data_IF_306553615813
#
_entry.id   IF_306553615813
#
_cell.length_a   1.000
_cell.length_b   1.000
_cell.length_c   1.000
_cell.angle_alpha   90.00
_cell.angle_beta   90.00
_cell.angle_gamma   90.00
#
_symmetry.space_group_name_H-M   'P 1'
#
loop_
_entity.id
_entity.type
_entity.pdbx_description
1 polymer ?
#
# COMPACT_ATOMS: atom_id res chain seq x y z
N UNK A 1 20.83 -5.07 22.64
CA UNK A 1 19.56 -4.40 22.11
C UNK A 1 19.81 -2.66 21.72
N UNK A 2 20.86 -2.41 22.41
CA UNK A 2 21.36 -0.85 21.89
C UNK A 2 21.94 -0.90 20.72
N UNK A 3 22.45 -1.84 20.15
CA UNK A 3 22.68 -2.03 18.76
C UNK A 3 21.31 -1.89 17.08
N UNK A 4 20.47 -2.77 17.85
CA UNK A 4 19.39 -2.20 17.07
C UNK A 4 18.32 -0.67 17.21
N UNK A 5 19.04 -0.41 18.23
CA UNK A 5 18.44 1.36 18.28
C UNK A 5 18.13 2.21 17.22
N UNK A 6 19.34 2.17 16.26
CA UNK A 6 19.15 2.85 14.87
C UNK A 6 18.37 2.05 13.83
N UNK A 7 17.91 1.17 13.84
CA UNK A 7 17.22 0.42 12.99
C UNK A 7 15.59 0.45 13.54
N UNK A 8 15.05 0.40 14.91
CA UNK A 8 13.91 1.11 14.97
C UNK A 8 13.52 1.73 15.03
N UNK A 9 14.81 3.40 15.34
CA UNK A 9 14.16 4.68 15.36
C UNK A 9 14.13 4.84 13.81
N UNK A 10 15.00 4.17 12.42
CA UNK A 10 14.52 4.39 10.84
C UNK A 10 12.53 3.55 10.96
N UNK A 11 12.72 2.63 11.19
CA UNK A 11 11.22 1.87 11.48
C UNK A 11 10.00 2.93 11.91
N UNK A 12 10.49 3.83 12.98
CA UNK A 12 9.12 4.78 13.55
C UNK A 12 8.96 5.98 12.63
N UNK A 13 10.26 6.75 11.97
CA UNK A 13 10.47 7.22 10.69
C UNK A 13 9.84 6.96 9.94
N UNK A 14 10.17 6.04 8.67
CA UNK A 14 9.75 5.77 7.56
C UNK A 14 8.26 4.80 7.83
N UNK A 15 7.49 4.74 8.96
CA UNK A 15 6.15 4.02 9.53
C UNK A 15 5.23 5.72 9.76
N UNK A 16 5.50 6.76 10.26
CA UNK A 16 5.06 7.57 10.61
C UNK A 16 5.40 8.73 8.62
N UNK A 17 6.23 8.57 7.55
CA UNK A 17 5.94 9.43 6.48
C UNK A 17 5.24 8.29 6.08
N UNK A 18 4.99 6.64 6.03
CA UNK A 18 3.84 6.06 5.87
C UNK A 18 2.85 6.36 5.70
N UNK A 19 2.08 6.44 6.72
CA UNK A 19 1.34 7.21 7.37
C UNK A 19 0.67 8.31 7.19
N UNK A 20 1.58 9.18 6.76
CA UNK A 20 1.35 10.54 6.14
C UNK A 20 1.41 10.63 4.55
N UNK A 21 1.85 9.58 4.06
CA UNK A 21 1.57 9.29 2.59
C UNK A 21 0.26 8.96 2.43
N UNK A 22 0.08 8.07 2.74
CA UNK A 22 -1.63 7.75 2.94
C UNK A 22 -2.75 8.73 3.21
N UNK A 23 -2.56 9.71 4.40
CA UNK A 23 -3.14 10.83 4.10
C UNK A 23 -3.24 11.81 3.40
N UNK A 24 -2.65 11.79 2.30
CA UNK A 24 -2.38 12.53 1.33
C UNK A 24 -3.10 11.99 0.53
N UNK A 25 -2.59 10.63 0.20
CA UNK A 25 -3.34 9.75 -1.21
C UNK A 25 -5.35 10.14 -0.71
N UNK A 26 -5.57 10.18 1.01
CA UNK A 26 -6.70 10.43 0.69
C UNK A 26 -7.70 11.45 0.65
N UNK A 27 -6.24 12.61 1.08
CA UNK A 27 -6.96 13.90 0.34
C UNK A 27 -6.92 14.26 -0.87
N UNK A 28 -6.26 13.41 -1.87
CA UNK A 28 -5.88 13.66 -3.52
C UNK A 28 -7.19 13.13 -3.73
N UNK A 29 -7.96 11.64 -3.45
CA UNK A 29 -8.86 10.99 -3.76
C UNK A 29 -10.58 12.04 -3.60
N UNK A 30 -10.37 12.48 -2.36
CA UNK A 30 -11.61 13.47 -1.63
C UNK A 30 -11.30 14.67 -2.88
N UNK A 31 -10.42 15.55 -3.97
CA UNK A 31 -10.14 16.46 -4.36
C UNK A 31 -10.45 15.77 -5.61
N UNK A 32 -10.58 14.86 -6.01
CA UNK A 32 -10.81 13.95 -7.25
C UNK A 32 -12.32 14.06 -7.15
N UNK A 33 -13.01 13.29 -6.11
CA UNK A 33 -14.64 13.49 -6.12
C UNK A 33 -15.20 14.73 -5.80
N UNK A 34 -14.83 16.12 -4.98
CA UNK A 34 -15.27 17.49 -5.23
C UNK A 34 -15.16 17.59 -6.68
N UNK A 35 -14.06 17.21 -7.23
CA UNK A 35 -14.19 17.82 -8.67
C UNK A 35 -15.36 17.61 -10.02
N UNK A 36 -15.48 15.87 -9.35
CA UNK A 36 -16.46 15.31 -9.72
C UNK A 36 -17.82 15.88 -10.00
N UNK A 37 -17.76 16.44 -8.74
CA UNK A 37 -19.38 16.94 -7.69
C UNK A 37 -19.82 18.31 -8.89
N UNK A 38 -18.36 18.95 -8.76
CA UNK A 38 -18.42 20.27 -9.93
C UNK A 38 -18.93 20.47 -11.12
N UNK A 39 -18.08 19.12 -11.81
CA UNK A 39 -18.26 19.08 -13.11
C UNK A 39 -19.95 18.47 -13.22
N UNK A 40 -20.69 17.62 -12.21
CA UNK A 40 -21.30 17.56 -12.38
C UNK A 40 -22.87 18.86 -11.80
N UNK A 41 -22.60 19.43 -10.96
CA UNK A 41 -23.46 20.57 -10.62
C UNK A 41 -23.65 22.29 -12.00
N UNK A 42 -22.26 21.73 -12.70
CA UNK A 42 -21.89 22.64 -13.92
C UNK A 42 -23.04 22.11 -15.13
N UNK A 43 -23.13 20.69 -15.24
CA UNK A 43 -23.46 20.12 -16.66
C UNK A 43 -25.70 20.59 -15.66
N UNK A 44 -25.74 20.27 -14.63
CA UNK A 44 -27.05 20.51 -14.40
C UNK A 44 -27.43 22.19 -14.44
N UNK A 45 -26.50 23.07 -14.12
CA UNK A 45 -26.88 24.41 -14.57
C UNK A 45 -26.97 24.85 -16.03
N UNK A 46 -26.05 24.16 -16.62
CA UNK A 46 -26.23 23.95 -17.86
C UNK A 46 -28.05 23.56 -18.90
N UNK A 47 -28.48 22.44 -18.30
CA UNK A 47 -29.29 22.12 -18.38
C UNK A 47 -30.57 23.06 -18.16
N UNK A 48 -30.46 23.51 -16.33
CA UNK A 48 -31.00 24.16 -16.22
C UNK A 48 -31.77 25.53 -17.13
N UNK A 49 -30.19 25.83 -17.56
CA UNK A 49 -30.28 27.42 -18.12
C UNK A 49 -31.18 26.88 -19.73
N UNK A 50 -30.55 26.27 -20.57
CA UNK A 50 -31.43 25.89 -21.58
C UNK A 50 -33.11 25.40 -21.29
N UNK A 51 -33.78 25.06 -19.84
CA UNK A 51 -34.77 25.29 -19.71
C UNK A 51 -35.48 26.26 -19.30
N UNK A 52 -34.66 27.00 -18.45
CA UNK A 52 -35.10 28.27 -18.60
C UNK A 52 -35.13 29.57 -19.85
N UNK A 53 -34.36 29.71 -20.69
CA UNK A 53 -34.01 30.05 -22.02
C UNK A 53 -35.27 29.55 -22.40
N UNK A 54 -35.73 28.19 -23.15
CA UNK A 54 -36.90 27.84 -23.59
C UNK A 54 -38.16 27.94 -22.70
N UNK A 55 -38.32 28.01 -21.77
CA UNK A 55 -39.57 28.51 -21.33
C UNK A 55 -40.09 30.49 -21.29
N UNK A 56 -38.72 31.27 -21.29
CA UNK A 56 -38.75 32.63 -21.56
C UNK A 56 -39.13 32.45 -23.40
N UNK A 57 -38.50 32.07 -23.91
CA UNK A 57 -38.91 32.06 -25.20
C UNK A 57 -40.41 32.08 -26.12
N UNK A 58 -41.25 30.74 -24.94
CA UNK A 58 -42.53 30.91 -24.75
C UNK A 58 -43.33 31.85 -24.44
N UNK A 59 -43.18 32.67 -23.92
CA UNK A 59 -43.51 34.04 -23.28
C UNK A 59 -43.37 35.23 -23.83
N UNK A 60 -41.85 35.06 -24.66
CA UNK A 60 -41.55 36.67 -25.54
C UNK A 60 -40.76 36.22 -26.49
N UNK A 61 -40.55 37.51 -27.35
CA UNK A 61 -39.69 37.32 -28.46
C UNK A 61 -37.98 37.61 -27.73
N UNK A 62 -37.42 37.16 -28.25
CA UNK A 62 -35.84 36.82 -28.39
C UNK A 62 -35.47 37.89 -28.97
N UNK A 63 -34.82 38.91 -28.06
CA UNK A 63 -33.78 39.88 -28.31
C UNK A 63 -32.37 39.58 -28.63
N UNK A 64 -31.55 40.10 -29.54
CA UNK A 64 -30.27 39.59 -30.18
C UNK A 64 -29.36 39.72 -28.50
N UNK A 65 -29.69 40.96 -27.89
CA UNK A 65 -28.82 40.76 -26.76
C UNK A 65 -29.20 39.68 -25.78
N UNK A 66 -30.14 39.00 -25.22
CA UNK A 66 -30.94 37.87 -24.74
C UNK A 66 -29.76 36.58 -25.56
N UNK A 67 -30.18 36.43 -26.57
CA UNK A 67 -29.24 35.78 -27.24
C UNK A 67 -27.71 35.88 -26.97
N UNK A 68 -27.20 36.81 -27.17
CA UNK A 68 -25.81 36.86 -26.80
C UNK A 68 -25.16 36.27 -25.23
N UNK A 69 -26.28 36.98 -24.25
CA UNK A 69 -25.69 36.65 -22.68
C UNK A 69 -26.08 34.97 -22.71
N UNK A 70 -27.18 34.53 -22.97
CA UNK A 70 -27.57 32.85 -22.90
C UNK A 70 -26.21 32.07 -23.71
N UNK A 71 -25.61 32.55 -25.02
CA UNK A 71 -24.41 32.21 -25.41
C UNK A 71 -23.26 32.40 -24.84
N UNK A 72 -23.26 33.50 -24.46
CA UNK A 72 -21.40 33.51 -23.56
C UNK A 72 -22.05 32.77 -22.18
N UNK A 73 -22.60 32.88 -21.46
CA UNK A 73 -22.82 31.78 -20.45
C UNK A 73 -22.55 30.45 -20.77
N UNK A 74 -23.64 30.10 -21.69
CA UNK A 74 -23.71 28.22 -22.10
C UNK A 74 -21.49 27.94 -22.48
N UNK A 75 -21.24 29.07 -23.19
CA UNK A 75 -19.97 28.59 -23.82
C UNK A 75 -18.52 29.14 -22.44
N UNK A 76 -18.82 29.70 -21.34
CA UNK A 76 -18.31 30.10 -20.14
C UNK A 76 -18.84 28.98 -19.13
N UNK A 77 -19.98 28.07 -19.11
CA UNK A 77 -19.89 26.82 -18.37
C UNK A 77 -19.15 25.52 -19.16
N UNK A 78 -19.30 25.78 -20.16
CA UNK A 78 -18.91 24.22 -21.02
C UNK A 78 -17.27 24.81 -21.10
N UNK A 79 -16.53 25.93 -20.83
CA UNK A 79 -15.23 25.65 -20.88
C UNK A 79 -14.49 25.79 -19.56
N UNK A 80 -15.45 25.79 -18.46
CA UNK A 80 -15.37 25.61 -17.02
C UNK A 80 -15.65 23.81 -16.98
N UNK A 81 -16.41 23.14 -17.58
CA UNK A 81 -16.42 21.55 -17.42
C UNK A 81 -15.56 20.99 -18.39
N UNK A 82 -14.45 21.50 -19.31
CA UNK A 82 -13.53 21.28 -20.09
C UNK A 82 -12.35 21.45 -19.06
N UNK A 83 -12.15 22.39 -18.16
CA UNK A 83 -11.05 22.59 -17.19
C UNK A 83 -10.60 21.30 -16.06
N UNK A 84 -12.63 21.52 -15.69
CA UNK A 84 -12.59 20.47 -14.12
C UNK A 84 -12.16 19.22 -14.84
N UNK A 85 -12.79 18.77 -16.16
CA UNK A 85 -12.75 17.56 -17.00
C UNK A 85 -11.30 16.80 -16.92
N UNK A 86 -10.72 18.36 -17.51
CA UNK A 86 -8.76 17.77 -17.43
C UNK A 86 -8.34 18.01 -16.06
N UNK A 87 -8.46 18.52 -15.01
CA UNK A 87 -8.41 17.99 -13.97
C UNK A 87 -8.67 16.99 -13.05
N UNK A 88 -9.88 16.50 -13.32
CA UNK A 88 -10.33 15.07 -13.40
C UNK A 88 -9.21 14.08 -13.65
N UNK A 89 -8.67 13.83 -14.78
CA UNK A 89 -7.87 13.30 -15.31
C UNK A 89 -6.52 13.43 -14.49
N UNK A 90 -6.27 14.41 -14.35
CA UNK A 90 -4.61 15.29 -13.60
C UNK A 90 -5.01 14.18 -12.06
N UNK A 91 -5.73 13.92 -11.97
CA UNK A 91 -5.65 13.33 -9.90
C UNK A 91 -5.54 11.67 -10.21
N UNK A 92 -6.23 10.94 -11.48
CA UNK A 92 -6.17 9.97 -11.28
C UNK A 92 -3.93 9.54 -11.59
N UNK A 93 -3.74 10.47 -12.47
CA UNK A 93 -1.63 10.24 -12.34
C UNK A 93 -1.53 10.68 -11.25
N UNK A 94 -1.78 11.56 -10.33
CA UNK A 94 -1.34 11.89 -9.19
C UNK A 94 -1.99 10.68 -8.11
N UNK A 95 -3.11 10.00 -8.03
CA UNK A 95 -3.46 9.23 -6.98
C UNK A 95 -2.62 7.83 -7.37
N UNK A 96 -2.49 7.28 -8.83
CA UNK A 96 -1.16 6.35 -9.18
C UNK A 96 -0.40 6.19 -8.30
N UNK A 97 0.39 7.90 -9.02
CA UNK A 97 1.81 8.08 -8.24
C UNK A 97 2.26 7.89 -6.88
N UNK A 98 1.09 8.20 -5.94
CA UNK A 98 1.13 8.19 -5.02
C UNK A 98 1.03 6.93 -4.15
N UNK A 99 0.18 6.13 -4.66
CA UNK A 99 -0.19 4.52 -4.63
C UNK A 99 1.10 4.01 -4.70
N UNK A 100 2.07 4.20 -5.86
CA UNK A 100 2.63 3.49 -6.06
C UNK A 100 4.58 3.83 -4.92
N UNK A 101 4.16 5.12 -4.82
CA UNK A 101 5.16 5.13 -3.71
C UNK A 101 4.37 4.85 -2.21
N UNK A 102 3.01 5.13 -1.73
CA UNK A 102 2.69 4.25 -0.85
C UNK A 102 3.36 2.66 -0.20
N UNK A 103 2.92 1.80 -2.07
CA UNK A 103 3.42 0.16 -1.99
C UNK A 103 5.33 0.24 -2.10
N UNK A 104 5.83 0.94 -2.26
CA UNK A 104 7.55 1.33 -2.11
C UNK A 104 7.61 1.32 -0.63
N UNK A 105 7.03 2.35 -0.06
CA UNK A 105 6.81 2.38 1.36
C UNK A 105 6.99 1.42 2.44
N UNK A 106 5.70 0.87 2.07
CA UNK A 106 4.81 -0.25 2.95
C UNK A 106 5.80 -1.79 2.52
N UNK A 107 6.79 -1.76 1.48
CA UNK A 107 7.79 -2.89 1.02
C UNK A 107 8.82 -2.53 1.99
N UNK A 108 9.10 -1.58 2.15
CA UNK A 108 10.51 -0.73 3.06
C UNK A 108 10.46 -0.93 4.05
N UNK A 109 9.41 -0.74 4.85
CA UNK A 109 8.66 -1.22 6.07
C UNK A 109 9.01 -2.59 6.40
N UNK A 110 8.09 -3.36 5.60
CA UNK A 110 7.97 -4.79 5.77
C UNK A 110 9.53 -5.12 5.80
N UNK A 111 10.38 -5.31 5.35
CA UNK A 111 12.26 -5.19 5.14
C UNK A 111 13.18 -5.01 6.11
N UNK A 112 12.41 -3.99 6.63
CA UNK A 112 13.31 -2.87 8.50
C UNK A 112 12.69 -3.86 9.00
N UNK A 113 11.84 -4.50 9.33
CA UNK A 113 10.75 -5.17 10.55
C UNK A 113 10.92 -6.45 10.25
N UNK A 114 11.37 -7.22 9.36
CA UNK A 114 11.70 -8.47 9.29
C UNK A 114 13.39 -8.43 9.72
N UNK A 115 14.64 -7.45 9.05
CA UNK A 115 16.13 -7.64 9.55
C UNK A 115 16.21 -6.88 11.07
N UNK A 116 15.37 -6.21 11.49
CA UNK A 116 14.67 -6.30 12.84
C UNK A 116 14.99 -7.03 13.78
N UNK A 117 13.69 -7.97 13.62
CA UNK A 117 13.68 -9.22 14.18
C UNK A 117 14.30 -10.68 13.93
N UNK A 118 14.92 -10.40 12.60
CA UNK A 118 15.87 -11.79 12.29
C UNK A 118 16.98 -11.34 12.96
N UNK A 119 18.00 -10.13 12.90
CA UNK A 119 18.77 -9.72 14.12
C UNK A 119 18.88 -9.95 15.76
N UNK A 120 17.41 -9.50 15.97
CA UNK A 120 17.01 -9.73 17.52
C UNK A 120 17.01 -11.67 17.78
N UNK A 121 16.24 -12.04 16.53
CA UNK A 121 16.51 -13.78 16.99
C UNK A 121 17.98 -14.30 17.08
N UNK A 122 18.65 -13.85 16.01
CA UNK A 122 20.16 -14.45 16.08
C UNK A 122 20.94 -14.30 17.22
N UNK A 123 20.90 -12.91 17.53
CA UNK A 123 21.55 -12.34 19.14
C UNK A 123 20.74 -13.32 20.19
N UNK A 124 19.57 -13.31 20.46
CA UNK A 124 19.24 -14.22 21.34
C UNK A 124 19.07 -15.62 20.98
N UNK A 125 19.72 -16.28 19.84
CA UNK A 125 19.70 -17.66 19.94
C UNK A 125 21.24 -18.01 20.38
N UNK A 126 21.84 -17.21 19.69
CA UNK A 126 23.68 -16.97 20.14
C UNK A 126 24.39 -16.75 21.70
N UNK A 127 23.35 -15.95 21.75
CA UNK A 127 22.81 -15.67 23.66
C UNK A 127 22.66 -17.27 24.51
N UNK A 128 21.59 -17.44 24.20
CA UNK A 128 21.10 -18.53 24.74
C UNK A 128 22.31 -19.52 24.49
N UNK A 129 22.75 -20.24 23.53
CA UNK A 129 23.03 -21.35 22.84
C UNK A 129 24.97 -21.23 24.00
N UNK A 130 25.32 -19.70 24.08
CA UNK A 130 26.74 -19.30 24.61
C UNK A 130 26.55 -19.65 26.47
N UNK A 131 25.44 -19.12 26.81
CA UNK A 131 24.85 -19.65 28.58
C UNK A 131 24.67 -20.87 28.33
N UNK A 132 24.23 -21.60 27.48
CA UNK A 132 23.67 -22.96 28.21
C UNK A 132 24.37 -24.18 27.26
N UNK A 133 25.64 -24.21 26.81
CA UNK A 133 26.31 -24.79 25.69
C UNK A 133 26.72 -26.47 26.60
N UNK A 134 27.07 -26.41 27.88
CA UNK A 134 27.28 -27.63 28.31
C UNK A 134 26.17 -28.03 28.67
N UNK A 135 24.74 -27.18 29.12
CA UNK A 135 23.49 -28.19 29.43
C UNK A 135 22.87 -29.09 28.35
N UNK A 136 23.29 -28.31 27.36
CA UNK A 136 22.87 -28.68 25.93
C UNK A 136 23.36 -30.09 25.50
N UNK A 137 24.82 -30.25 25.86
CA UNK A 137 25.86 -31.30 25.95
C UNK A 137 25.10 -32.38 27.04
N UNK A 138 24.79 -31.91 28.11
CA UNK A 138 24.56 -33.08 28.99
C UNK A 138 22.85 -33.59 28.65
N UNK A 139 22.27 -32.63 27.95
CA UNK A 139 21.06 -32.93 27.28
C UNK A 139 21.24 -34.14 26.86
N UNK A 140 21.98 -33.78 25.36
CA UNK A 140 22.31 -34.60 24.06
C UNK A 140 22.92 -35.94 24.91
N UNK A 141 23.57 -36.02 26.11
CA UNK A 141 24.57 -36.80 26.00
C UNK A 141 23.43 -37.70 27.10
N UNK A 142 22.78 -37.58 27.36
CA UNK A 142 21.39 -38.37 28.70
C UNK A 142 20.73 -38.62 27.63
N UNK A 143 20.18 -38.11 26.79
CA UNK A 143 18.68 -38.75 25.69
C UNK A 143 19.93 -39.65 24.59
N UNK A 144 21.12 -39.53 24.34
CA UNK A 144 21.59 -40.92 24.04
C UNK A 144 22.17 -41.73 24.45
N UNK A 145 22.18 -41.59 26.12
CA UNK A 145 22.31 -42.82 26.69
C UNK A 145 21.46 -43.76 27.07
N UNK A 146 20.38 -42.68 27.01
CA UNK A 146 18.83 -43.31 27.88
C UNK A 146 18.75 -44.45 26.99
N UNK A 147 19.02 -44.52 25.45
CA UNK A 147 18.04 -45.45 24.81
C UNK A 147 16.65 -44.88 24.07
N UNK A 148 15.91 -43.72 25.07
CA UNK A 148 14.92 -43.40 24.67
C UNK A 148 14.49 -42.89 23.46
N UNK A 149 15.14 -42.57 22.61
CA UNK A 149 15.43 -41.87 21.09
C UNK A 149 16.34 -42.72 19.91
N UNK A 150 16.90 -43.91 20.82
CA UNK A 150 17.35 -44.68 19.57
C UNK A 150 16.38 -45.76 18.83
N UNK A 151 16.60 -45.86 17.42
CA UNK A 151 15.79 -47.18 17.06
C UNK A 151 16.18 -47.95 16.08
N UNK A 152 15.24 -48.88 15.91
CA UNK A 152 14.93 -50.38 15.81
C UNK A 152 15.97 -50.70 14.46
N UNK A 153 17.08 -51.34 14.15
CA UNK A 153 17.47 -51.30 13.16
C UNK A 153 17.19 -51.71 11.45
N UNK A 154 16.50 -51.74 11.36
CA UNK A 154 15.34 -52.38 10.40
C UNK A 154 15.37 -50.71 9.54
N UNK A 155 16.50 -50.59 8.50
CA UNK A 155 16.06 -50.34 7.32
C UNK A 155 15.62 -48.25 7.66
N UNK A 156 16.67 -47.04 7.92
CA UNK A 156 16.42 -46.15 7.89
C UNK A 156 17.55 -45.27 7.35
N UNK A 157 17.90 -43.90 6.52
CA UNK A 157 18.49 -43.08 6.64
C UNK A 157 18.98 -42.28 7.56
N UNK A 158 18.67 -42.27 8.67
CA UNK A 158 18.88 -41.07 9.63
C UNK A 158 20.38 -41.58 10.94
N UNK A 159 20.84 -41.10 11.54
CA UNK A 159 21.98 -41.41 12.04
C UNK A 159 21.04 -41.65 13.51
N UNK A 160 21.72 -42.41 14.68
CA UNK A 160 21.23 -41.97 16.57
C UNK A 160 21.43 -41.00 16.74
N UNK A 161 22.44 -40.13 16.07
CA UNK A 161 22.14 -37.88 16.84
C UNK A 161 21.21 -37.84 16.18
N UNK A 162 20.97 -37.79 15.26
CA UNK A 162 19.84 -37.11 14.32
C UNK A 162 18.94 -37.09 15.15
N UNK A 163 18.12 -38.75 15.39
CA UNK A 163 17.05 -39.11 15.89
C UNK A 163 16.82 -38.56 17.62
N UNK A 164 18.23 -38.28 18.24
CA UNK A 164 18.27 -37.86 19.68
C UNK A 164 17.89 -36.20 18.98
N UNK A 165 18.41 -35.16 18.40
CA UNK A 165 18.36 -33.90 17.96
C UNK A 165 16.79 -34.27 17.45
N UNK A 166 16.28 -34.93 17.21
CA UNK A 166 14.82 -35.03 16.69
C UNK A 166 13.60 -34.89 17.81
N UNK A 167 14.27 -35.65 18.71
CA UNK A 167 13.63 -35.75 19.57
C UNK A 167 13.88 -34.59 20.56
N UNK A 168 15.14 -34.08 20.58
CA UNK A 168 15.30 -32.82 21.81
C UNK A 168 14.24 -31.59 21.01
N UNK A 169 14.05 -31.78 19.93
CA UNK A 169 13.49 -30.64 19.00
C UNK A 169 12.21 -30.51 19.18
N UNK A 170 11.50 -31.76 18.91
CA UNK A 170 9.77 -31.87 19.56
C UNK A 170 9.48 -31.42 21.07
N UNK A 171 10.26 -31.63 21.71
CA UNK A 171 10.08 -31.69 22.93
C UNK A 171 10.33 -29.85 23.41
N UNK A 172 11.36 -29.08 22.97
CA UNK A 172 11.60 -27.64 22.85
C UNK A 172 10.21 -27.16 22.17
N UNK A 173 9.95 -27.75 20.88
CA UNK A 173 8.84 -27.04 19.90
C UNK A 173 7.76 -27.25 20.92
N UNK A 174 7.20 -28.33 21.79
CA UNK A 174 6.38 -28.59 22.56
C UNK A 174 5.82 -27.10 23.57
N UNK A 175 7.00 -26.48 24.26
CA UNK A 175 7.16 -25.64 25.08
C UNK A 175 7.53 -24.12 24.73
N UNK A 176 7.16 -24.09 23.51
CA UNK A 176 7.63 -23.01 22.61
C UNK A 176 6.23 -22.18 22.32
N UNK A 177 6.05 -21.60 23.43
CA UNK A 177 4.39 -20.55 23.02
C UNK A 177 4.73 -20.01 21.60
N UNK A 178 3.35 -20.30 20.77
CA UNK A 178 3.32 -19.55 19.20
C UNK A 178 2.81 -18.31 19.44
N UNK A 179 2.10 -18.06 20.47
CA UNK A 179 1.48 -17.06 20.43
C UNK A 179 1.99 -15.20 20.47
N UNK A 180 1.89 -14.43 19.20
CA UNK A 180 2.86 -13.43 18.64
C UNK A 180 2.59 -12.12 19.58
N UNK A 181 3.14 -12.22 20.77
CA UNK A 181 3.24 -10.96 21.82
C UNK A 181 4.36 -10.47 21.24
N UNK A 182 4.27 -9.54 19.78
CA UNK A 182 5.37 -8.36 19.03
C UNK A 182 4.37 -6.91 19.79
N UNK A 183 5.55 -6.15 19.94
CA UNK A 183 5.37 -4.84 20.34
C UNK A 183 4.45 -4.00 18.85
N UNK A 184 3.16 -3.61 19.85
CA UNK A 184 2.56 -2.92 18.60
C UNK A 184 2.96 -1.55 17.96
N UNK A 185 4.46 -1.44 18.34
CA UNK A 185 5.03 -0.46 17.18
C UNK A 185 5.03 -1.25 15.72
N UNK A 186 5.31 -2.21 15.44
CA UNK A 186 6.27 -2.89 14.58
C UNK A 186 4.37 -3.60 13.36
N UNK A 187 3.36 -3.25 14.12
CA UNK A 187 2.12 -3.51 13.78
C UNK A 187 1.81 -2.19 12.56
N UNK A 188 1.00 -2.44 10.94
CA UNK A 188 0.47 -1.08 10.12
C UNK A 188 0.01 -1.87 9.54
N UNK A 189 -1.04 -1.33 8.29
CA UNK A 189 -1.73 -1.79 8.03
C UNK A 189 -1.26 -1.63 6.11
N UNK A 190 -1.83 -2.18 5.83
CA UNK A 190 -1.45 -2.22 4.24
C UNK A 190 -2.77 -1.74 3.47
N UNK A 191 -2.50 -0.90 3.03
CA UNK A 191 -2.93 0.17 2.53
C UNK A 191 -3.32 -0.43 0.51
N UNK A 192 -2.18 -0.17 0.18
CA UNK A 192 -2.18 -0.66 -1.40
C UNK A 192 -1.98 -2.14 -1.55
N UNK A 193 -2.78 -2.60 -2.50
CA UNK A 193 -2.22 -4.09 -2.73
C UNK A 193 -1.37 -4.01 -4.18
N UNK A 194 -0.87 -5.02 -4.31
CA UNK A 194 -0.04 -5.70 -5.49
C UNK A 194 -0.38 -5.44 -6.95
N UNK A 195 -1.87 -5.45 -6.74
CA UNK A 195 -2.80 -5.41 -8.05
C UNK A 195 -2.99 -4.21 -8.50
N UNK A 196 -2.89 -3.22 -7.49
CA UNK A 196 -3.13 -1.65 -7.91
C UNK A 196 -2.40 -1.66 -8.29
N UNK A 197 -0.72 -1.88 -8.49
CA UNK A 197 0.44 -1.17 -8.88
C UNK A 197 0.73 -2.37 -10.45
N UNK A 198 0.47 -0.68 -11.65
CA UNK A 198 1.14 -1.65 -13.02
C UNK A 198 2.03 -2.14 -13.08
N UNK A 199 2.42 -3.64 -13.35
CA UNK A 199 3.49 -4.46 -14.23
C UNK A 199 4.45 -3.39 -14.93
N UNK A 200 5.54 -3.61 -15.00
CA UNK A 200 6.68 -3.49 -16.41
C UNK A 200 5.72 -3.11 -17.69
N UNK A 201 5.21 -4.48 -18.15
CA UNK A 201 4.88 -4.65 -19.06
C UNK A 201 3.14 -3.49 -19.25
N UNK A 202 2.92 -3.67 -18.07
CA UNK A 202 1.57 -2.38 -18.45
C UNK A 202 1.96 -0.62 -18.49
N UNK A 203 3.02 -0.56 -17.79
CA UNK A 203 3.77 0.09 -17.36
C UNK A 203 4.88 0.82 -19.46
N UNK A 204 5.08 -0.07 -19.98
CA UNK A 204 5.66 -0.41 -20.96
C UNK A 204 4.62 0.41 -21.69
N UNK A 205 3.03 -0.70 -21.99
CA UNK A 205 1.98 -0.10 -22.75
C UNK A 205 1.53 1.30 -22.60
N UNK A 206 1.52 1.30 -21.61
CA UNK A 206 0.68 3.37 -21.17
C UNK A 206 1.78 4.08 -21.80
N UNK A 207 3.09 3.80 -21.94
CA UNK A 207 4.06 4.72 -22.24
C UNK A 207 3.86 5.03 -23.61
N UNK A 208 3.50 4.07 -24.69
CA UNK A 208 2.76 3.56 -26.24
C UNK A 208 1.75 4.28 -26.07
N UNK A 209 1.12 4.35 -25.36
CA UNK A 209 -0.29 4.76 -25.53
C UNK A 209 0.04 6.51 -25.87
N UNK A 210 0.06 6.93 -26.82
CA UNK A 210 0.46 8.74 -27.30
C UNK A 210 -0.97 9.34 -26.96
N UNK A 211 -1.82 8.64 -26.41
CA UNK A 211 -3.62 9.53 -26.02
C UNK A 211 -3.16 10.31 -25.24
N UNK A 212 -3.51 12.00 -25.59
CA UNK A 212 -3.61 13.27 -24.77
C UNK A 212 -4.76 12.95 -23.58
N UNK A 213 -3.79 13.66 -22.49
CA UNK A 213 -4.91 13.81 -21.04
C UNK A 213 -4.71 14.64 -20.45
N UNK A 214 -5.68 14.77 -19.73
CA UNK A 214 -5.67 16.16 -18.11
C UNK A 214 -5.38 17.45 -19.08
N UNK A 215 -4.67 18.21 -18.54
CA UNK A 215 -4.20 19.59 -19.26
C UNK A 215 -3.69 19.28 -20.42
N UNK A 216 -3.02 18.45 -20.74
CA UNK A 216 -2.39 18.54 -22.07
C UNK A 216 -3.67 18.23 -23.51
N UNK A 217 -4.41 17.47 -23.22
CA UNK A 217 -5.30 17.14 -24.08
C UNK A 217 -6.37 18.53 -23.75
N UNK A 218 -6.33 19.53 -23.26
CA UNK A 218 -7.24 20.51 -23.10
C UNK A 218 -6.31 21.78 -23.71
N UNK A 219 -5.23 21.87 -23.46
CA UNK A 219 -4.59 22.94 -24.03
C UNK A 219 -4.89 22.86 -26.07
N UNK A 220 -4.66 21.67 -26.08
CA UNK A 220 -4.66 21.00 -28.03
C UNK A 220 -5.97 21.17 -28.11
N UNK A 221 -6.57 21.40 -27.64
CA UNK A 221 -8.45 21.60 -28.00
C UNK A 221 -8.53 23.26 -27.59
N UNK A 222 -7.71 24.04 -27.74
CA UNK A 222 -8.17 25.42 -27.83
C UNK A 222 -7.99 25.86 -29.18
#
# INVERSE_FOLDING_TARGET
>A
MEQLQPQIDQFKTEKNEYLALKTQLDELIKEKEKTLNIIEALKNEIAQNAQDAKASLDMKELSVDDYINIKQTDTGLKARIEYYSALYEEFDIKIYNKKEELYSKCNKLIKLRENIFHQKAKFLIDEFISQNKDKLNEIFTSVYLSGVAIHNYSYQEKTNSEYVLDYINKIINKNINTNLNADKLFFFNYFINKSEIMTPAQRHKAMYDNKSKGFKNLLENL
#
